data_IF_556409570792
#
_entry.id   IF_556409570792
#
_cell.length_a   1.000
_cell.length_b   1.000
_cell.length_c   1.000
_cell.angle_alpha   90.00
_cell.angle_beta   90.00
_cell.angle_gamma   90.00
#
_symmetry.space_group_name_H-M   'P 1'
#
loop_
_entity.id
_entity.type
_entity.pdbx_description
1 polymer ?
#
# COMPACT_ATOMS: atom_id res chain seq x y z
N UNK A 1 -2.28 16.50 11.11
CA UNK A 1 -2.48 15.37 11.17
C UNK A 1 -1.85 14.86 11.91
N UNK A 2 -1.96 14.49 13.41
CA UNK A 2 -1.42 13.38 14.39
C UNK A 2 -1.28 12.21 13.93
N UNK A 3 -0.42 11.93 14.21
CA UNK A 3 0.20 10.71 14.04
C UNK A 3 1.10 9.97 12.57
N UNK A 4 0.92 11.41 11.79
CA UNK A 4 1.14 11.31 10.93
C UNK A 4 2.95 12.16 10.23
N UNK A 5 3.57 11.88 10.07
CA UNK A 5 4.61 13.07 9.98
C UNK A 5 4.94 13.62 8.53
N UNK A 6 3.57 14.49 8.30
CA UNK A 6 3.59 14.99 7.29
C UNK A 6 4.29 16.27 7.16
N UNK A 7 4.91 16.59 5.94
CA UNK A 7 5.41 17.54 5.93
C UNK A 7 4.39 18.96 5.85
N UNK A 8 4.24 19.72 6.72
CA UNK A 8 2.86 20.52 7.00
C UNK A 8 3.32 21.88 6.15
N UNK A 9 4.51 22.46 5.98
CA UNK A 9 4.83 23.91 5.66
C UNK A 9 4.78 24.14 4.40
N UNK A 10 4.71 22.85 3.48
CA UNK A 10 5.19 22.89 2.26
C UNK A 10 3.60 23.35 1.30
N UNK A 11 4.10 24.34 1.04
CA UNK A 11 2.49 24.98 -0.07
C UNK A 11 2.98 24.31 -1.53
N UNK A 12 1.71 24.11 -1.99
CA UNK A 12 1.82 23.10 -3.29
C UNK A 12 2.12 21.96 -3.00
N UNK A 13 1.98 21.41 -1.56
CA UNK A 13 2.46 20.00 -1.71
C UNK A 13 0.81 19.44 -1.85
N UNK A 14 0.74 17.54 -1.93
CA UNK A 14 -0.43 17.36 -1.98
C UNK A 14 -0.82 16.84 -0.72
N UNK A 15 -2.17 16.75 -0.44
CA UNK A 15 -2.75 16.45 0.95
C UNK A 15 -2.58 15.04 1.07
N UNK A 16 -2.59 14.85 2.43
CA UNK A 16 -2.61 12.85 2.51
C UNK A 16 -3.70 12.63 2.09
N UNK A 17 -4.90 13.08 2.36
CA UNK A 17 -5.95 12.69 1.50
C UNK A 17 -6.00 12.44 -0.02
N UNK A 18 -5.52 13.29 -0.82
CA UNK A 18 -4.80 13.21 -2.18
C UNK A 18 -4.62 11.78 -2.63
N UNK A 19 -3.58 11.53 -1.65
CA UNK A 19 -2.98 10.16 -1.71
C UNK A 19 -3.85 8.92 -1.19
N UNK A 20 -5.00 9.03 0.26
CA UNK A 20 -5.83 8.06 0.32
C UNK A 20 -6.59 7.54 -1.09
N UNK A 21 -7.30 8.78 -1.38
CA UNK A 21 -8.20 8.89 -2.65
C UNK A 21 -7.15 8.18 -3.74
N UNK A 22 -5.92 7.98 -4.00
CA UNK A 22 -5.61 6.74 -5.17
C UNK A 22 -5.26 5.77 -4.20
N UNK A 23 -4.92 5.65 -3.02
CA UNK A 23 -4.90 4.19 -2.81
C UNK A 23 -5.82 3.35 -2.16
N UNK A 24 -7.31 3.96 -2.24
CA UNK A 24 -8.45 3.56 -1.98
C UNK A 24 -9.12 3.34 -3.65
N UNK A 25 -9.12 4.15 -4.38
CA UNK A 25 -9.56 3.89 -6.30
C UNK A 25 -8.88 2.88 -6.80
N UNK A 26 -7.19 2.90 -6.48
CA UNK A 26 -6.59 1.92 -7.70
C UNK A 26 -7.44 0.66 -7.52
N UNK A 27 -7.57 0.31 -8.38
CA UNK A 27 -7.99 -1.29 -8.61
C UNK A 27 -6.95 -2.60 -8.65
N UNK A 28 -5.16 -2.11 -9.19
CA UNK A 28 -4.49 -3.10 -8.83
C UNK A 28 -3.40 -2.46 -8.24
N UNK A 29 -2.35 -3.00 -7.62
CA UNK A 29 -1.29 -2.61 -7.10
C UNK A 29 -0.31 -3.31 -7.48
N UNK A 30 1.03 -2.41 -7.49
CA UNK A 30 2.22 -3.38 -7.21
C UNK A 30 2.59 -3.48 -5.52
N UNK A 31 3.31 -4.99 -5.73
CA UNK A 31 3.64 -5.28 -4.02
C UNK A 31 4.97 -5.80 -4.24
N UNK A 32 6.11 -5.39 -3.74
CA UNK A 32 7.42 -5.39 -3.95
C UNK A 32 7.82 -5.41 -2.69
N UNK A 33 8.83 -6.65 -2.63
CA UNK A 33 9.22 -7.28 -1.47
C UNK A 33 10.58 -7.72 -2.10
N UNK A 34 11.68 -8.42 -0.73
CA UNK A 34 12.88 -8.38 -0.80
C UNK A 34 12.90 -10.11 -0.27
N UNK A 35 13.43 -10.79 -1.44
CA UNK A 35 13.64 -12.22 -0.92
C UNK A 35 14.98 -12.60 0.36
N UNK A 36 15.03 -13.21 1.14
CA UNK A 36 16.35 -13.35 2.06
C UNK A 36 17.39 -13.29 1.67
N UNK A 37 17.84 -13.57 0.34
CA UNK A 37 18.94 -13.41 -0.75
C UNK A 37 19.07 -11.89 -0.86
N UNK A 38 18.05 -11.11 -1.00
CA UNK A 38 18.41 -9.98 -0.93
C UNK A 38 17.78 -9.38 -2.10
N UNK A 39 16.95 -10.70 -2.94
CA UNK A 39 16.48 -10.09 -4.69
C UNK A 39 15.46 -9.06 -4.74
N UNK A 40 15.42 -8.34 -5.30
CA UNK A 40 13.83 -7.56 -5.57
C UNK A 40 12.86 -8.46 -6.05
N UNK A 41 11.65 -8.48 -5.79
CA UNK A 41 10.66 -9.30 -6.54
C UNK A 41 9.27 -8.23 -6.24
N UNK A 42 8.28 -7.96 -7.56
CA UNK A 42 7.28 -7.30 -8.04
C UNK A 42 6.13 -8.48 -8.36
N UNK A 43 5.17 -8.21 -7.74
CA UNK A 43 3.88 -8.41 -8.54
C UNK A 43 2.82 -7.92 -8.51
N UNK A 44 1.98 -7.53 -9.40
CA UNK A 44 0.70 -7.16 -9.47
C UNK A 44 0.19 -7.86 -8.28
N UNK A 45 -1.31 -7.18 -7.31
CA UNK A 45 -1.95 -7.50 -6.29
C UNK A 45 -3.11 -7.01 -6.27
N UNK A 46 -4.41 -7.66 -5.70
CA UNK A 46 -5.56 -7.01 -5.27
C UNK A 46 -5.64 -6.50 -3.94
N UNK A 47 -6.14 -5.73 -3.58
CA UNK A 47 -6.01 -5.63 -2.56
C UNK A 47 -6.87 -4.08 -1.70
N UNK A 48 -7.33 -3.57 -0.71
CA UNK A 48 -7.81 -2.44 0.39
C UNK A 48 -7.29 -1.83 1.06
N UNK A 49 -7.77 -0.50 0.34
CA UNK A 49 -7.14 0.69 1.74
C UNK A 49 -8.61 1.00 2.96
N UNK A 50 -7.91 0.37 4.01
CA UNK A 50 -8.91 0.66 4.73
C UNK A 50 -8.27 0.99 6.02
N UNK A 51 -8.69 1.84 6.99
CA UNK A 51 -8.18 2.37 8.43
C UNK A 51 -6.99 2.14 8.08
N UNK A 52 -6.72 2.93 7.06
CA UNK A 52 -4.91 3.53 6.79
C UNK A 52 -3.95 2.44 7.13
N UNK A 53 -4.23 1.73 6.22
CA UNK A 53 -3.79 0.15 6.01
C UNK A 53 -3.79 -0.15 4.65
N UNK A 54 -2.75 -1.02 3.90
CA UNK A 54 -3.58 -1.57 2.94
C UNK A 54 -3.49 -3.33 3.29
N UNK A 55 -4.37 -3.85 2.55
CA UNK A 55 -4.80 -5.22 3.43
C UNK A 55 -5.06 -5.74 1.65
N UNK A 56 -4.08 -6.75 1.75
CA UNK A 56 -4.07 -8.15 0.57
C UNK A 56 -4.24 -9.76 1.24
N UNK A 57 -4.40 -10.74 -0.20
CA UNK A 57 -4.51 -11.83 0.72
C UNK A 57 -3.51 -12.81 -0.09
N UNK A 58 -2.98 -13.22 0.01
CA UNK A 58 -1.93 -14.20 -0.52
C UNK A 58 -2.25 -16.15 0.23
N UNK A 59 -1.87 -16.97 -0.93
CA UNK A 59 -1.97 -17.82 -0.36
C UNK A 59 -0.56 -18.13 0.71
N UNK A 60 -1.48 -19.06 1.92
CA UNK A 60 -0.19 -19.49 2.92
C UNK A 60 0.70 -19.47 3.03
N UNK A 61 1.04 -21.03 1.82
CA UNK A 61 2.44 -21.54 1.51
C UNK A 61 3.09 -20.55 0.24
N UNK A 62 3.01 -19.23 -0.42
CA UNK A 62 3.09 -18.74 -1.42
C UNK A 62 4.42 -18.35 -1.26
N UNK A 63 4.99 -17.99 -1.96
CA UNK A 63 6.44 -17.52 -1.66
C UNK A 63 6.06 -16.06 -1.10
N UNK A 64 5.45 -15.21 -1.89
CA UNK A 64 4.87 -14.05 -1.20
C UNK A 64 5.19 -14.00 0.59
N UNK A 65 3.88 -14.69 0.88
CA UNK A 65 3.79 -14.99 2.29
C UNK A 65 5.04 -15.30 3.00
N UNK A 66 6.00 -16.56 2.52
CA UNK A 66 7.20 -16.75 2.85
C UNK A 66 8.18 -16.00 2.72
N UNK A 67 8.32 -14.99 1.92
CA UNK A 67 9.34 -13.50 1.89
C UNK A 67 8.95 -12.66 3.05
N UNK A 68 7.46 -12.52 3.18
CA UNK A 68 7.14 -11.69 3.90
C UNK A 68 6.94 -11.70 5.88
N UNK A 69 6.96 -13.13 5.83
CA UNK A 69 7.79 -13.61 6.92
C UNK A 69 9.03 -13.47 7.68
N UNK A 70 10.30 -13.40 6.33
CA UNK A 70 11.60 -12.93 7.03
C UNK A 70 11.54 -11.65 6.83
N UNK A 71 10.92 -11.18 5.97
CA UNK A 71 11.61 -9.36 5.66
C UNK A 71 9.87 -9.02 5.36
N UNK A 72 9.33 -8.23 6.73
CA UNK A 72 8.12 -7.57 6.76
C UNK A 72 8.02 -6.87 5.57
N UNK A 73 9.48 -5.87 5.77
CA UNK A 73 9.52 -4.89 4.27
C UNK A 73 8.82 -4.35 3.31
N UNK A 74 7.99 -3.87 2.87
CA UNK A 74 7.77 -4.23 1.21
C UNK A 74 7.06 -2.62 1.05
N UNK A 75 6.73 -2.65 -0.05
CA UNK A 75 6.76 -1.45 -1.29
C UNK A 75 5.21 -1.82 -1.86
N UNK A 76 4.20 -0.93 -1.82
CA UNK A 76 2.95 -0.75 -2.08
C UNK A 76 2.84 0.28 -3.24
N UNK A 77 2.60 0.04 -4.64
CA UNK A 77 2.81 0.97 -5.57
C UNK A 77 0.80 1.09 -6.23
N UNK A 78 0.73 2.22 -6.55
CA UNK A 78 -0.66 2.28 -7.29
C UNK A 78 -0.46 2.09 -8.77
N UNK A 79 -1.57 1.85 -9.57
CA UNK A 79 -1.56 0.94 -11.14
C UNK A 79 -1.03 2.33 -11.93
N UNK A 80 -1.48 3.41 -11.28
CA UNK A 80 -1.29 4.72 -12.33
C UNK A 80 0.20 5.29 -12.01
N UNK A 81 1.24 5.60 -13.09
CA UNK A 81 2.11 6.02 -12.57
C UNK A 81 2.08 8.09 -12.89
N UNK A 82 1.20 8.42 -13.70
CA UNK A 82 1.18 9.83 -13.97
C UNK A 82 0.66 10.71 -12.36
N UNK A 83 0.09 9.72 -11.52
CA UNK A 83 -0.46 10.17 -10.61
C UNK A 83 -0.04 8.77 -9.56
N UNK A 84 0.93 9.09 -8.64
CA UNK A 84 1.31 7.80 -8.10
C UNK A 84 1.59 8.24 -7.09
N UNK A 85 1.20 7.08 -6.30
CA UNK A 85 1.37 6.67 -4.70
C UNK A 85 2.19 5.81 -4.88
N UNK A 86 3.63 5.99 -3.92
CA UNK A 86 4.16 4.42 -3.35
C UNK A 86 4.34 4.78 -1.89
N UNK A 87 4.17 3.63 -1.29
CA UNK A 87 4.38 3.71 -0.13
C UNK A 87 4.99 2.25 0.21
N UNK A 88 6.26 2.80 1.14
CA UNK A 88 6.90 2.15 1.82
C UNK A 88 6.25 1.54 2.92
N UNK A 89 6.34 0.66 3.21
CA UNK A 89 5.37 -0.11 4.36
C UNK A 89 5.63 -1.53 5.15
N UNK A 90 5.12 -1.96 5.99
CA UNK A 90 5.54 -3.01 6.75
C UNK A 90 4.14 -3.95 6.81
N UNK A 91 4.18 -4.88 6.41
CA UNK A 91 3.51 -6.17 6.42
C UNK A 91 3.45 -7.20 7.18
N UNK A 92 2.37 -7.29 8.11
CA UNK A 92 1.99 -8.47 9.03
C UNK A 92 0.53 -9.20 8.55
N UNK A 93 0.90 -10.74 9.09
CA UNK A 93 -0.07 -10.96 9.01
C UNK A 93 -1.17 -11.06 10.01
N UNK A 94 -2.40 -11.00 9.84
CA UNK A 94 -3.48 -10.55 10.44
C UNK A 94 -4.38 -11.74 10.69
N UNK A 95 -4.72 -12.23 12.00
CA UNK A 95 -5.32 -13.04 12.50
C UNK A 95 -6.80 -12.78 12.59
N UNK A 96 -7.53 -11.75 12.88
CA UNK A 96 -8.70 -11.28 13.21
C UNK A 96 -8.64 -9.94 12.25
N UNK A 97 -9.23 -10.23 10.78
CA UNK A 97 -9.62 -9.55 9.88
C UNK A 97 -10.88 -8.52 10.15
N UNK A 98 -11.09 -6.91 10.37
CA UNK A 98 -12.12 -6.44 10.16
C UNK A 98 -12.53 -6.89 9.07
N UNK A 99 -14.38 -6.81 9.79
CA UNK A 99 -15.82 -7.22 8.85
C UNK A 99 -15.38 -6.60 7.79
N UNK A 100 -15.08 -5.16 7.94
CA UNK A 100 -15.30 -4.01 6.65
C UNK A 100 -14.09 -4.11 5.31
N UNK A 101 -12.91 -5.38 5.90
CA UNK A 101 -12.43 -5.27 4.45
C UNK A 101 -12.83 -6.70 3.72
N UNK A 102 -13.12 -7.96 4.45
CA UNK A 102 -13.70 -8.68 3.02
C UNK A 102 -14.84 -7.98 2.70
N UNK A 103 -15.84 -7.14 3.09
CA UNK A 103 -17.11 -6.84 2.59
C UNK A 103 -16.73 -5.89 1.48
N UNK A 104 -15.23 -4.75 1.78
CA UNK A 104 -15.16 -4.17 1.08
C UNK A 104 -14.24 -4.86 -0.34
N UNK A 105 -13.69 -5.98 0.16
CA UNK A 105 -12.84 -6.67 -1.30
C UNK A 105 -13.95 -6.97 -2.11
N UNK A 106 -15.23 -7.81 -1.48
CA UNK A 106 -16.19 -8.38 -2.35
C UNK A 106 -16.70 -7.40 -3.20
N UNK A 107 -17.10 -6.10 -2.78
CA UNK A 107 -17.79 -5.06 -3.34
C UNK A 107 -16.59 -4.78 -4.55
N UNK A 108 -15.61 -4.57 -4.17
CA UNK A 108 -14.46 -4.28 -5.12
C UNK A 108 -14.21 -5.12 -6.40
N UNK A 109 -13.91 -6.17 -6.17
CA UNK A 109 -13.31 -7.13 -7.21
C UNK A 109 -14.29 -8.04 -7.54
N UNK A 110 -15.83 -8.37 -6.45
CA UNK A 110 -16.79 -8.85 -7.13
C UNK A 110 -16.32 -10.08 -6.44
N UNK A 111 -15.60 -11.09 -6.09
CA UNK A 111 -15.92 -11.97 -5.48
C UNK A 111 -14.94 -11.82 -4.18
N UNK A 112 -15.16 -12.78 -2.95
CA UNK A 112 -13.87 -13.05 -1.81
C UNK A 112 -12.81 -13.59 -1.91
N UNK A 113 -12.19 -13.52 -0.95
CA UNK A 113 -11.01 -13.98 -1.02
C UNK A 113 -10.87 -15.74 -1.23
N UNK A 114 -9.89 -16.02 -1.89
CA UNK A 114 -9.64 -17.44 -2.07
C UNK A 114 -9.38 -18.16 -0.36
N UNK A 115 -10.06 -19.26 -0.85
CA UNK A 115 -9.86 -20.30 0.75
C UNK A 115 -8.48 -20.50 0.66
N UNK A 116 -7.70 -20.96 2.24
CA UNK A 116 -6.88 -21.16 2.45
C UNK A 116 -5.72 -19.88 2.11
N UNK A 117 -5.94 -18.43 2.18
CA UNK A 117 -5.12 -17.45 1.88
C UNK A 117 -5.24 -16.71 3.63
N UNK A 118 -4.28 -16.27 3.30
CA UNK A 118 -3.78 -15.73 4.76
C UNK A 118 -3.82 -14.04 4.14
N UNK A 119 -4.39 -13.16 5.06
CA UNK A 119 -4.67 -11.76 4.88
C UNK A 119 -3.57 -10.62 5.74
N UNK A 120 -2.91 -10.18 4.72
CA UNK A 120 -1.83 -9.07 5.36
C UNK A 120 -2.66 -7.44 5.06
N UNK A 121 -1.59 -7.42 6.27
CA UNK A 121 -2.05 -5.48 6.31
C UNK A 121 -0.74 -4.93 6.46
N UNK A 122 -0.77 -3.85 5.62
CA UNK A 122 0.87 -2.94 5.20
C UNK A 122 0.72 -1.90 5.90
N UNK A 123 1.11 -1.51 7.30
CA UNK A 123 1.09 -0.02 7.95
C UNK A 123 2.30 0.72 7.05
N UNK A 124 1.56 1.67 6.51
CA UNK A 124 2.85 2.97 5.81
C UNK A 124 3.89 3.23 6.80
N UNK A 125 5.22 3.30 6.17
CA UNK A 125 5.72 3.92 7.16
C UNK A 125 6.49 5.33 5.91
N UNK A 126 6.69 5.37 5.03
CA UNK A 126 7.41 6.67 4.24
C UNK A 126 5.98 6.05 2.65
N UNK A 127 5.70 7.37 2.90
CA UNK A 127 4.64 7.68 1.70
C UNK A 127 5.40 8.58 0.92
N UNK A 128 5.33 8.08 -0.78
CA UNK A 128 5.34 9.42 -1.86
C UNK A 128 4.30 9.77 -2.43
N UNK A 129 3.65 10.79 -2.80
CA UNK A 129 2.98 11.01 -3.81
C UNK A 129 3.53 12.47 -5.05
N UNK A 130 3.46 12.24 -6.07
CA UNK A 130 3.49 12.83 -7.26
C UNK A 130 2.33 13.13 -8.40
N UNK A 131 2.72 14.09 -9.30
CA UNK A 131 1.62 14.02 -10.15
C UNK A 131 2.77 14.44 -11.57
N UNK A 132 2.67 13.65 -12.42
CA UNK A 132 3.20 13.53 -13.54
C UNK A 132 3.09 15.18 -14.65
N UNK A 133 2.86 16.04 -14.37
CA UNK A 133 2.41 17.08 -15.27
C UNK A 133 3.41 18.03 -14.95
N UNK A 134 4.17 18.00 -16.86
CA UNK A 134 5.61 18.31 -16.37
C UNK A 134 5.87 19.95 -15.77
N UNK A 135 4.98 20.73 -15.78
CA UNK A 135 4.67 22.05 -15.35
C UNK A 135 5.08 21.50 -13.56
N UNK A 136 4.36 20.78 -13.26
CA UNK A 136 4.12 20.41 -11.71
C UNK A 136 4.86 19.37 -11.01
N UNK A 137 5.62 18.57 -11.56
CA UNK A 137 5.91 17.28 -11.71
C UNK A 137 7.24 17.62 -9.80
N UNK A 138 7.60 19.19 -10.18
CA UNK A 138 9.13 19.08 -8.65
C UNK A 138 7.81 19.81 -7.87
N UNK A 139 6.74 20.20 -7.76
CA UNK A 139 6.22 21.54 -6.72
C UNK A 139 5.16 20.19 -6.34
N UNK A 140 4.57 19.02 -6.81
CA UNK A 140 3.69 18.24 -6.30
C UNK A 140 4.58 16.84 -5.59
N UNK A 141 5.75 16.85 -6.14
CA UNK A 141 6.41 15.52 -4.87
C UNK A 141 6.05 15.95 -3.78
N UNK A 142 5.76 14.67 -2.98
CA UNK A 142 5.54 14.77 -1.73
C UNK A 142 5.55 13.72 -0.89
N UNK A 143 6.28 13.81 0.41
CA UNK A 143 6.82 12.79 0.99
C UNK A 143 6.11 12.67 2.41
N UNK A 144 5.24 11.77 2.87
CA UNK A 144 4.57 11.87 4.07
C UNK A 144 5.23 10.58 5.05
N UNK A 145 5.84 11.15 6.60
CA UNK A 145 6.40 10.12 6.75
C UNK A 145 5.45 9.39 8.37
N UNK A 146 5.62 8.53 8.58
CA UNK A 146 4.73 7.54 9.88
C UNK A 146 5.39 7.34 10.98
N UNK A 147 4.97 7.26 12.28
CA UNK A 147 5.76 6.40 12.89
C UNK A 147 5.73 5.32 13.19
N UNK A 148 7.31 4.18 13.00
CA UNK A 148 7.71 3.05 12.68
C UNK A 148 7.02 2.35 13.82
#
# INVERSE_FOLDING_TARGET
>A
MAGYGIEPSESGLLSWSWAEERLAASRNYWLSTVTPSGTPHAMAVWGIWFDGRFWFSTGNESKKARTLAHQPRCVVTTERADEAVVMEGRAALVARVPDDVPTAYREKYGMGYPEDSGVFAVRPLTVFGFIEASAQFSSTATRWQFKG
#
